data_IF_995411773118
#
_entry.id   IF_995411773118
#
_cell.length_a   1.000
_cell.length_b   1.000
_cell.length_c   1.000
_cell.angle_alpha   90.00
_cell.angle_beta   90.00
_cell.angle_gamma   90.00
#
_symmetry.space_group_name_H-M   'P 1'
#
loop_
_entity.id
_entity.type
_entity.pdbx_description
1 polymer ?
#
# COMPACT_ATOMS: atom_id res chain seq x y z
N UNK A 1 -4.88 -4.08 8.27
CA UNK A 1 -5.08 -2.78 7.56
C UNK A 1 -4.32 -2.43 6.38
N UNK A 2 -3.15 -2.93 5.76
CA UNK A 2 -1.98 -2.17 5.00
C UNK A 2 -2.77 -2.54 3.72
N UNK A 3 -3.51 -3.31 3.19
CA UNK A 3 -4.18 -3.30 2.27
C UNK A 3 -5.52 -2.03 2.13
N UNK A 4 -6.39 -2.52 3.13
CA UNK A 4 -7.61 -1.50 3.42
C UNK A 4 -7.10 0.41 3.31
N UNK A 5 -5.38 0.51 3.81
CA UNK A 5 -5.22 1.95 4.12
C UNK A 5 -4.41 2.34 2.84
N UNK A 6 -3.94 1.49 1.59
CA UNK A 6 -2.76 1.84 0.49
C UNK A 6 -3.60 1.48 -0.62
N UNK A 7 -3.97 0.44 -0.81
CA UNK A 7 -4.06 -0.22 -1.72
C UNK A 7 -5.42 0.06 -2.35
N UNK A 8 -6.71 0.19 -1.42
CA UNK A 8 -7.83 0.49 -1.44
C UNK A 8 -8.16 1.79 -1.99
N UNK A 9 -7.50 2.34 -1.39
CA UNK A 9 -7.15 3.94 -1.48
C UNK A 9 -6.64 4.77 -2.77
N UNK A 10 -5.92 3.46 -3.06
CA UNK A 10 -5.12 3.76 -4.14
C UNK A 10 -5.81 3.80 -6.05
N UNK A 11 -6.33 2.54 -6.11
CA UNK A 11 -7.57 1.74 -6.76
C UNK A 11 -9.05 2.29 -7.01
N UNK A 12 -9.53 2.64 -5.65
CA UNK A 12 -10.99 3.08 -5.79
C UNK A 12 -11.28 4.56 -5.18
N UNK A 13 -10.14 4.77 -4.67
CA UNK A 13 -9.94 6.51 -4.27
C UNK A 13 -10.90 6.40 -2.79
N UNK A 14 -10.84 7.67 -1.95
CA UNK A 14 -10.96 7.80 -0.70
C UNK A 14 -11.29 9.05 -0.38
N UNK A 15 -11.98 9.29 0.56
CA UNK A 15 -12.51 10.59 1.06
C UNK A 15 -11.40 11.56 1.51
N UNK A 16 -11.67 12.68 0.99
CA UNK A 16 -11.04 14.17 0.94
C UNK A 16 -10.31 14.43 2.32
N UNK A 17 -10.99 14.02 3.50
CA UNK A 17 -10.42 14.29 4.67
C UNK A 17 -8.69 13.26 4.94
N UNK A 18 -8.83 12.53 4.88
CA UNK A 18 -7.86 11.27 4.79
C UNK A 18 -6.83 11.26 3.61
N UNK A 19 -6.88 12.27 2.36
CA UNK A 19 -6.46 12.69 1.13
C UNK A 19 -5.28 14.14 1.78
N UNK A 20 -6.16 15.19 3.16
CA UNK A 20 -5.04 16.02 3.30
C UNK A 20 -4.33 15.77 4.66
N UNK A 21 -4.54 14.72 5.80
CA UNK A 21 -3.57 13.91 6.40
C UNK A 21 -2.40 13.15 5.33
N UNK A 22 -3.13 12.61 4.27
CA UNK A 22 -1.57 12.08 3.93
C UNK A 22 -1.05 13.15 3.03
N UNK A 23 -1.13 13.95 2.11
CA UNK A 23 -0.89 15.14 2.07
C UNK A 23 0.52 16.20 3.08
N UNK A 24 -0.12 15.63 4.04
CA UNK A 24 0.54 16.60 5.24
C UNK A 24 1.40 15.91 5.53
N UNK A 25 1.90 14.70 5.42
CA UNK A 25 2.23 13.78 6.13
C UNK A 25 3.48 12.65 5.31
N UNK A 26 2.74 12.16 4.10
CA UNK A 26 3.19 11.89 3.13
C UNK A 26 3.22 12.58 1.73
N UNK A 27 3.66 13.53 2.05
CA UNK A 27 4.00 14.56 0.53
C UNK A 27 5.66 14.46 -0.16
N UNK A 28 6.29 14.43 0.92
CA UNK A 28 7.59 14.21 0.94
C UNK A 28 8.05 12.95 0.39
N UNK A 29 7.37 11.75 0.77
CA UNK A 29 8.24 10.33 0.64
C UNK A 29 8.22 10.04 -0.94
N UNK A 30 9.29 9.26 -1.35
CA UNK A 30 9.39 8.83 -2.69
C UNK A 30 8.21 7.58 -3.20
N UNK A 31 7.58 8.14 -4.30
CA UNK A 31 5.93 7.16 -4.99
C UNK A 31 6.80 6.90 -6.33
N UNK A 32 7.18 5.26 -6.36
CA UNK A 32 7.46 4.66 -8.06
C UNK A 32 5.83 4.69 -8.70
N UNK A 33 4.68 4.32 -7.98
CA UNK A 33 3.65 4.19 -8.25
C UNK A 33 3.23 4.76 -9.50
N UNK A 34 2.24 4.99 -10.61
CA UNK A 34 2.11 5.83 -11.41
C UNK A 34 0.74 6.40 -10.37
N UNK A 35 0.60 8.02 -10.21
CA UNK A 35 -0.72 8.70 -10.17
C UNK A 35 -1.87 8.05 -10.86
N UNK A 36 -2.79 7.69 -10.17
CA UNK A 36 -4.59 7.42 -10.18
C UNK A 36 -5.29 8.79 -10.14
N UNK A 37 -5.86 9.51 -11.34
CA UNK A 37 -6.27 10.59 -10.65
C UNK A 37 -6.02 11.39 -10.02
N UNK A 38 -7.17 11.37 -8.39
CA UNK A 38 -7.13 12.06 -7.10
C UNK A 38 -6.47 11.39 -6.05
N UNK A 39 -6.19 10.15 -6.30
CA UNK A 39 -6.08 9.06 -5.07
C UNK A 39 -4.43 8.89 -4.61
N UNK A 40 -5.10 8.07 -3.34
CA UNK A 40 -3.76 8.33 -2.47
C UNK A 40 -2.91 7.51 -3.03
N UNK A 41 -1.48 7.71 -3.07
CA UNK A 41 -0.38 7.04 -3.55
C UNK A 41 0.63 6.15 -2.93
N UNK A 42 0.54 4.73 -2.58
CA UNK A 42 1.49 4.31 -1.67
C UNK A 42 3.20 4.92 -2.04
N UNK A 43 3.63 4.72 -1.01
CA UNK A 43 4.79 5.48 -1.10
C UNK A 43 5.56 4.14 -1.02
N UNK A 44 6.88 3.81 -1.59
CA UNK A 44 7.78 3.11 -1.57
C UNK A 44 8.06 2.34 -0.80
N UNK A 45 8.09 2.73 0.90
CA UNK A 45 8.01 1.78 2.17
C UNK A 45 7.12 1.07 2.06
N UNK A 46 6.13 1.25 2.05
CA UNK A 46 4.88 0.70 1.96
C UNK A 46 4.47 -0.38 1.21
N UNK A 47 5.09 0.13 -0.51
CA UNK A 47 4.56 -1.11 -1.35
C UNK A 47 5.91 -1.98 -1.00
N UNK A 48 7.53 -1.90 -0.52
CA UNK A 48 8.25 -2.80 0.00
C UNK A 48 7.71 -3.48 1.28
N UNK A 49 6.89 -3.31 2.10
CA UNK A 49 6.17 -4.05 3.32
C UNK A 49 5.31 -4.74 2.93
N UNK A 50 4.48 -4.34 1.70
CA UNK A 50 3.81 -4.93 1.61
C UNK A 50 3.98 -6.35 0.49
N UNK A 51 5.06 -6.10 0.12
CA UNK A 51 5.74 -7.42 -0.95
C UNK A 51 6.25 -8.20 0.15
N UNK A 52 7.21 -7.82 0.78
CA UNK A 52 7.72 -8.29 1.98
C UNK A 52 6.27 -9.39 2.32
N UNK A 53 5.56 -8.82 3.08
CA UNK A 53 4.30 -9.45 3.75
C UNK A 53 4.04 -10.63 2.67
N UNK A 54 3.77 -10.39 1.53
CA UNK A 54 3.31 -10.81 0.56
C UNK A 54 3.97 -12.41 0.17
N UNK A 55 5.44 -12.23 0.35
CA UNK A 55 6.47 -13.44 0.55
C UNK A 55 6.35 -14.12 1.78
N UNK A 56 6.57 -13.41 2.70
CA UNK A 56 6.20 -14.22 3.82
C UNK A 56 4.65 -15.32 3.68
N UNK A 57 3.65 -14.55 3.52
CA UNK A 57 2.53 -15.19 2.97
C UNK A 57 2.60 -16.76 2.16
N UNK A 58 3.19 -16.50 1.28
CA UNK A 58 3.75 -17.36 0.04
C UNK A 58 4.65 -18.18 0.85
N UNK A 59 5.47 -17.90 1.19
CA UNK A 59 6.73 -19.27 1.84
C UNK A 59 6.08 -19.82 3.00
N UNK A 60 5.38 -19.24 3.80
CA UNK A 60 4.75 -19.74 4.79
C UNK A 60 3.28 -20.95 4.56
N UNK A 61 2.13 -20.42 3.30
CA UNK A 61 1.87 -21.42 2.66
C UNK A 61 2.35 -22.42 2.08
N UNK A 62 3.38 -22.62 1.50
CA UNK A 62 4.08 -23.55 0.84
C UNK A 62 4.49 -24.01 1.97
N UNK A 63 5.18 -23.65 3.15
CA UNK A 63 5.58 -24.84 3.98
C UNK A 63 4.21 -25.46 4.75
N UNK A 64 3.40 -24.94 5.01
CA UNK A 64 1.62 -25.53 5.99
C UNK A 64 1.34 -26.78 4.90
N UNK A 65 1.72 -26.49 3.59
CA UNK A 65 1.19 -27.44 2.80
C UNK A 65 1.82 -28.87 2.23
N UNK A 66 3.58 -28.88 2.63
CA UNK A 66 4.06 -29.19 2.37
C UNK A 66 4.86 -29.98 3.16
N UNK A 67 4.28 -29.98 4.66
CA UNK A 67 4.82 -30.71 5.89
C UNK A 67 3.14 -30.78 6.32
#
# INVERSE_FOLDING_TARGET
MHVFTWWIPYLFGFPNSVRSDYQKYFSRTYKFLPPIKNHIIPDAEHVGVGLLLLIIIIVQSIYMFWV
#
